data_IF_696533289790
#
_entry.id   IF_696533289790
#
_cell.length_a   1.000
_cell.length_b   1.000
_cell.length_c   1.000
_cell.angle_alpha   90.00
_cell.angle_beta   90.00
_cell.angle_gamma   90.00
#
_symmetry.space_group_name_H-M   'P 1'
#
loop_
_entity.id
_entity.type
_entity.pdbx_description
1 polymer ?
#
# COMPACT_ATOMS: atom_id res chain seq x y z
N UNK A 1 -26.23 6.80 12.76
CA UNK A 1 -26.30 6.23 11.15
C UNK A 1 -26.16 4.98 11.12
N UNK A 2 -25.62 4.44 11.62
CA UNK A 2 -25.07 2.94 11.76
C UNK A 2 -25.59 1.71 11.74
N UNK A 3 -26.68 2.23 13.32
CA UNK A 3 -27.73 1.27 13.78
C UNK A 3 -28.58 0.85 12.64
N UNK A 4 -29.33 1.73 11.76
CA UNK A 4 -30.67 1.21 10.97
C UNK A 4 -30.14 0.23 9.92
N UNK A 5 -28.65 0.30 9.26
CA UNK A 5 -28.20 -0.63 8.43
C UNK A 5 -27.54 -1.66 8.75
N UNK A 6 -27.82 -2.16 10.12
CA UNK A 6 -27.61 -3.48 10.56
C UNK A 6 -28.68 -4.43 10.58
N UNK A 7 -29.78 -3.98 10.77
CA UNK A 7 -31.30 -5.05 10.87
C UNK A 7 -31.06 -5.92 9.38
N UNK A 8 -30.91 -5.76 7.96
CA UNK A 8 -30.81 -6.51 7.12
C UNK A 8 -30.03 -6.73 6.31
N UNK A 9 -28.45 -6.43 6.63
CA UNK A 9 -27.14 -7.00 5.89
C UNK A 9 -26.49 -7.85 6.81
N UNK A 10 -26.51 -8.91 7.15
CA UNK A 10 -25.97 -10.09 7.73
C UNK A 10 -24.52 -9.93 7.47
N UNK A 11 -23.74 -9.22 6.81
CA UNK A 11 -22.24 -9.57 6.67
C UNK A 11 -21.40 -8.50 6.59
N UNK A 12 -20.98 -8.13 7.93
CA UNK A 12 -20.10 -6.85 8.11
C UNK A 12 -18.31 -6.68 6.70
N UNK A 13 -18.76 -7.54 5.94
CA UNK A 13 -17.68 -7.41 4.78
C UNK A 13 -18.18 -6.87 3.84
N UNK A 14 -19.54 -6.75 3.26
CA UNK A 14 -20.10 -6.10 2.91
C UNK A 14 -20.07 -4.05 3.05
N UNK A 15 -19.96 -3.99 4.50
CA UNK A 15 -20.18 -2.78 4.84
C UNK A 15 -18.48 -2.11 4.39
N UNK A 16 -17.77 -2.94 4.46
CA UNK A 16 -15.96 -2.67 5.00
C UNK A 16 -15.25 -2.42 3.70
N UNK A 17 -15.87 -3.90 2.58
CA UNK A 17 -15.52 -3.98 1.20
C UNK A 17 -15.17 -2.79 0.46
N UNK A 18 -16.77 -1.79 -0.02
CA UNK A 18 -16.57 -0.46 -0.66
C UNK A 18 -15.63 0.75 -0.14
N UNK A 19 -16.02 0.85 1.31
CA UNK A 19 -15.03 1.83 1.69
C UNK A 19 -13.43 1.65 1.44
N UNK A 20 -12.50 0.38 1.79
CA UNK A 20 -11.73 -0.06 1.40
C UNK A 20 -11.43 -0.02 0.03
N UNK A 21 -12.22 -0.45 -0.89
CA UNK A 21 -11.89 -0.50 -2.50
C UNK A 21 -11.54 1.58 -3.10
N UNK A 22 -12.91 2.01 -2.59
CA UNK A 22 -12.86 3.68 -2.71
C UNK A 22 -11.93 4.27 -1.93
N UNK A 23 -10.90 4.34 -1.02
CA UNK A 23 -10.20 4.81 -0.48
C UNK A 23 -8.88 4.51 -1.00
N UNK A 24 -8.74 3.23 -1.49
CA UNK A 24 -7.29 2.57 -2.08
C UNK A 24 -7.78 2.91 -3.59
N UNK A 25 -8.45 3.02 -4.30
CA UNK A 25 -8.76 3.79 -5.46
C UNK A 25 -8.43 5.24 -5.69
N UNK A 26 -8.84 6.08 -4.81
CA UNK A 26 -8.36 7.62 -4.48
C UNK A 26 -7.11 7.78 -4.17
N UNK A 27 -6.21 6.85 -3.19
CA UNK A 27 -5.09 7.20 -2.63
C UNK A 27 -4.06 6.81 -3.78
N UNK A 28 -4.42 5.39 -4.48
CA UNK A 28 -3.45 5.05 -6.26
C UNK A 28 -3.72 6.11 -6.90
N UNK A 29 -5.11 6.54 -7.44
CA UNK A 29 -4.96 7.80 -8.63
C UNK A 29 -4.39 9.02 -7.73
N UNK A 30 -4.64 9.90 -6.99
CA UNK A 30 -3.70 10.23 -6.38
C UNK A 30 -1.96 10.58 -6.51
N UNK A 31 -1.48 9.61 -6.32
CA UNK A 31 -0.11 8.82 -6.08
C UNK A 31 0.18 8.82 -8.23
N UNK A 32 -0.82 8.61 -8.79
CA UNK A 32 -0.39 8.13 -10.65
C UNK A 32 -0.35 9.59 -10.67
N UNK A 33 -1.43 10.61 -10.66
CA UNK A 33 -1.38 11.87 -10.95
C UNK A 33 0.11 12.11 -10.57
N UNK A 34 0.60 12.36 -9.45
CA UNK A 34 1.42 12.93 -8.61
C UNK A 34 2.48 12.91 -9.25
N UNK A 35 2.87 11.36 -9.92
CA UNK A 35 4.06 10.55 -10.62
C UNK A 35 4.25 11.12 -11.72
N UNK A 36 3.00 10.95 -12.56
CA UNK A 36 3.19 11.74 -13.91
C UNK A 36 3.35 13.17 -13.75
N UNK A 37 2.90 14.10 -12.99
CA UNK A 37 2.81 15.56 -13.03
C UNK A 37 4.66 15.25 -12.70
N UNK A 38 5.31 14.55 -12.25
CA UNK A 38 6.66 14.70 -11.69
C UNK A 38 7.41 14.12 -13.04
N UNK A 39 7.13 12.90 -13.44
CA UNK A 39 7.50 12.90 -14.96
C UNK A 39 7.63 13.71 -15.89
N UNK A 40 6.67 14.23 -16.20
CA UNK A 40 6.63 15.29 -16.91
C UNK A 40 7.37 16.42 -16.82
N UNK A 41 7.40 16.79 -14.87
CA UNK A 41 9.01 18.11 -14.87
C UNK A 41 9.86 17.59 -14.77
N UNK A 42 10.16 16.06 -14.72
CA UNK A 42 11.27 15.74 -15.11
C UNK A 42 11.93 15.47 -16.51
N UNK A 43 10.79 15.45 -17.08
CA UNK A 43 11.02 15.47 -18.87
C UNK A 43 11.53 16.57 -19.54
N UNK A 44 10.57 17.97 -18.89
CA UNK A 44 10.92 19.22 -19.51
C UNK A 44 12.27 19.74 -18.30
N UNK A 45 12.60 19.42 -17.15
CA UNK A 45 14.03 20.05 -16.59
C UNK A 45 14.90 19.36 -17.34
N UNK A 46 15.30 18.12 -17.10
CA UNK A 46 16.25 17.27 -17.02
C UNK A 46 16.42 16.08 -18.01
N UNK A 47 15.08 15.89 -18.93
CA UNK A 47 15.55 15.30 -19.97
C UNK A 47 14.46 14.26 -20.07
N UNK A 48 14.35 13.09 -21.05
CA UNK A 48 12.97 12.54 -21.11
C UNK A 48 13.55 11.15 -20.19
N UNK A 49 13.11 10.54 -18.85
CA UNK A 49 13.51 9.26 -18.43
C UNK A 49 12.97 8.36 -19.44
N UNK A 50 13.18 7.02 -19.64
CA UNK A 50 12.70 5.68 -20.50
C UNK A 50 11.04 5.97 -19.94
N UNK A 51 10.23 5.49 -20.87
CA UNK A 51 8.91 5.83 -20.26
C UNK A 51 8.52 4.14 -19.59
N UNK A 52 8.77 2.89 -20.09
CA UNK A 52 8.35 1.68 -19.50
C UNK A 52 9.34 1.84 -18.02
N UNK A 53 10.56 2.63 -17.75
CA UNK A 53 10.82 2.33 -16.23
C UNK A 53 10.14 3.27 -15.13
N UNK A 54 9.39 4.12 -15.75
CA UNK A 54 8.73 4.96 -14.71
C UNK A 54 7.03 4.55 -14.68
N UNK A 55 6.86 3.57 -15.82
CA UNK A 55 5.44 3.09 -15.71
C UNK A 55 5.47 1.98 -15.02
N UNK A 56 7.01 1.26 -14.80
CA UNK A 56 6.98 0.12 -14.26
C UNK A 56 6.94 0.29 -12.50
N UNK A 57 7.75 2.05 -12.13
CA UNK A 57 8.01 1.76 -11.13
C UNK A 57 6.70 2.63 -10.50
N UNK A 58 5.76 3.45 -11.27
CA UNK A 58 4.02 3.80 -10.76
C UNK A 58 3.28 2.65 -10.64
N UNK A 59 3.64 1.34 -11.15
CA UNK A 59 3.01 -0.27 -10.71
C UNK A 59 3.18 -0.22 -9.56
N UNK A 60 4.74 -1.04 -9.39
CA UNK A 60 5.15 -0.82 -7.94
C UNK A 60 4.80 0.23 -7.20
N UNK A 61 4.79 1.27 -6.73
CA UNK A 61 4.33 2.29 -6.10
C UNK A 61 3.13 2.38 -5.81
N UNK A 62 2.13 2.13 -6.70
CA UNK A 62 0.67 1.39 -6.29
C UNK A 62 0.35 0.20 -5.83
N UNK A 63 1.25 -0.80 -5.78
CA UNK A 63 1.04 -2.23 -5.36
C UNK A 63 1.58 -1.78 -4.09
N UNK A 64 2.03 -0.69 -3.98
CA UNK A 64 2.66 -0.84 -2.32
C UNK A 64 1.75 0.05 -1.20
N UNK A 65 0.91 0.81 -2.20
CA UNK A 65 0.07 1.75 -1.21
C UNK A 65 -1.05 0.89 -0.98
N UNK A 66 -1.58 -0.03 -1.81
CA UNK A 66 -2.71 -1.17 -1.98
C UNK A 66 -2.08 -1.72 -0.38
N UNK A 67 -0.81 -2.05 -0.46
CA UNK A 67 -0.45 -2.85 1.38
C UNK A 67 -0.49 -1.68 2.65
N UNK A 68 -0.21 -0.19 2.03
CA UNK A 68 -0.26 0.31 2.90
C UNK A 68 -1.57 0.84 3.84
N UNK A 69 -2.35 0.60 2.73
CA UNK A 69 -4.20 1.05 3.24
C UNK A 69 -4.75 -0.55 3.53
N UNK A 70 -3.65 -1.51 3.16
CA UNK A 70 -4.53 -2.67 4.13
C UNK A 70 -4.19 -2.93 5.30
N UNK A 71 -2.35 -2.64 5.64
CA UNK A 71 -1.67 -2.45 6.81
C UNK A 71 -2.37 -1.26 7.90
N UNK A 72 -3.16 -0.71 7.20
CA UNK A 72 -4.20 0.72 8.44
C UNK A 72 -5.29 0.02 8.45
N UNK A 73 -6.11 -0.43 7.61
CA UNK A 73 -6.94 -1.09 7.80
C UNK A 73 -7.07 -1.90 9.10
N UNK A 74 -6.16 -3.19 9.19
CA UNK A 74 -6.08 -3.79 10.06
C UNK A 74 -5.72 -3.79 11.42
N UNK A 75 -4.31 -2.52 11.49
CA UNK A 75 -4.48 -1.85 12.86
C UNK A 75 -5.45 -0.92 13.03
N UNK A 76 -6.42 -0.72 12.17
CA UNK A 76 -7.68 0.11 12.49
C UNK A 76 -9.04 -1.30 13.73
N UNK A 77 -8.63 -2.38 12.97
CA UNK A 77 -9.43 -3.54 13.80
C UNK A 77 -9.29 -3.51 14.87
N UNK A 78 -8.06 -3.68 15.42
CA UNK A 78 -7.21 -3.59 16.82
C UNK A 78 -7.53 -2.19 17.39
N UNK A 79 -7.07 -1.18 17.03
CA UNK A 79 -7.04 -0.18 17.44
C UNK A 79 -7.76 0.43 18.08
N UNK A 80 -7.96 0.78 19.55
CA UNK A 80 -9.41 1.66 20.22
C UNK A 80 -9.77 3.32 19.89
N UNK A 81 -8.41 4.03 19.25
CA UNK A 81 -8.30 5.32 18.76
C UNK A 81 -7.83 5.64 17.16
N UNK A 82 -8.64 6.68 16.91
CA UNK A 82 -7.91 6.81 15.53
C UNK A 82 -6.21 7.51 15.35
N UNK A 83 -5.85 8.03 16.46
CA UNK A 83 -4.37 8.10 17.24
C UNK A 83 -3.49 7.33 17.09
N UNK A 84 -3.87 6.24 17.64
CA UNK A 84 -3.24 4.54 18.34
C UNK A 84 -3.16 4.37 16.93
N UNK A 85 -4.05 4.34 15.68
CA UNK A 85 -4.60 3.59 14.46
C UNK A 85 -3.06 4.52 13.72
N UNK A 86 -3.56 6.01 13.41
CA UNK A 86 -2.18 6.16 12.84
C UNK A 86 -0.33 5.86 13.17
N UNK A 87 -0.48 6.49 14.53
CA UNK A 87 0.59 5.91 15.50
C UNK A 87 1.31 4.70 14.92
N UNK A 88 0.62 3.46 15.08
CA UNK A 88 1.15 2.19 15.23
C UNK A 88 0.94 1.90 13.53
N UNK A 89 0.29 2.61 12.41
CA UNK A 89 0.48 2.88 11.53
C UNK A 89 1.96 2.92 11.18
N UNK A 90 2.59 4.35 11.18
CA UNK A 90 3.56 5.14 11.38
C UNK A 90 4.79 4.58 11.93
N UNK A 91 4.32 3.69 12.61
CA UNK A 91 5.22 2.92 13.38
C UNK A 91 6.01 1.92 12.28
N UNK A 92 5.32 0.99 12.20
CA UNK A 92 4.98 -0.05 11.30
C UNK A 92 5.77 -0.28 10.21
N UNK A 93 5.49 1.23 9.77
CA UNK A 93 6.21 1.92 8.07
C UNK A 93 7.16 2.21 8.38
N UNK A 94 7.83 2.94 9.40
CA UNK A 94 8.62 3.48 9.95
C UNK A 94 10.37 2.35 9.99
N UNK A 95 9.81 1.50 11.09
CA UNK A 95 10.59 0.21 11.29
C UNK A 95 10.74 -0.89 9.95
N UNK A 96 10.05 -0.73 9.49
CA UNK A 96 10.20 -1.94 8.40
C UNK A 96 11.48 -1.68 7.37
N UNK A 97 11.77 -0.73 6.89
CA UNK A 97 12.98 -0.11 6.43
C UNK A 97 14.24 -0.61 7.12
N UNK A 98 14.30 -0.59 8.32
CA UNK A 98 15.61 -0.95 9.04
C UNK A 98 15.52 -2.44 9.09
N UNK A 99 14.39 -3.07 8.61
CA UNK A 99 14.67 -4.43 8.72
C UNK A 99 15.45 -4.89 7.33
N UNK A 100 14.91 -3.96 6.45
CA UNK A 100 15.65 -3.76 5.03
C UNK A 100 16.76 -4.01 4.53
N UNK A 101 17.49 -3.27 5.80
CA UNK A 101 19.23 -2.94 5.71
C UNK A 101 19.83 -4.25 5.36
N UNK A 102 19.31 -5.73 5.58
CA UNK A 102 19.97 -6.89 5.66
C UNK A 102 19.31 -6.87 4.24
N UNK A 103 20.13 -7.27 3.17
CA UNK A 103 19.74 -7.38 1.60
C UNK A 103 19.15 -8.95 1.23
N UNK A 104 19.22 -9.37 2.44
CA UNK A 104 18.76 -10.78 2.60
C UNK A 104 16.70 -11.03 2.70
N UNK A 105 16.88 -9.90 3.64
CA UNK A 105 15.68 -9.86 3.77
C UNK A 105 14.87 -8.40 3.43
N UNK A 106 15.70 -7.25 2.92
CA UNK A 106 15.16 -6.45 2.05
C UNK A 106 14.30 -6.49 0.92
N UNK A 107 14.94 -7.97 -0.56
CA UNK A 107 14.52 -8.23 -1.32
C UNK A 107 13.09 -8.11 -1.38
N UNK A 108 12.53 -9.07 -0.24
CA UNK A 108 11.64 -9.22 0.21
C UNK A 108 10.35 -8.43 0.67
N UNK A 109 10.81 -7.32 1.09
CA UNK A 109 10.06 -6.49 2.14
C UNK A 109 8.87 -5.57 1.37
N UNK A 110 8.01 -5.14 1.27
CA UNK A 110 7.12 -4.04 0.43
C UNK A 110 7.85 -3.03 0.22
N UNK A 111 8.52 -2.45 1.46
CA UNK A 111 9.09 -1.04 1.34
C UNK A 111 10.26 -1.37 0.40
N UNK A 112 10.55 -2.13 -0.37
CA UNK A 112 11.63 -2.58 -1.71
C UNK A 112 10.91 -1.38 -2.99
N UNK A 113 9.58 -2.18 -2.66
CA UNK A 113 8.55 -1.45 -3.98
C UNK A 113 9.12 -0.28 -4.21
N UNK A 114 8.28 0.77 -2.59
CA UNK A 114 8.02 1.88 -2.37
C UNK A 114 9.10 2.79 -3.39
N UNK A 115 10.51 2.55 -3.44
CA UNK A 115 11.87 3.08 -4.04
C UNK A 115 11.85 2.84 -5.53
N UNK A 116 11.53 2.19 -5.98
CA UNK A 116 11.50 1.26 -7.59
C UNK A 116 11.07 2.54 -8.17
N UNK A 117 9.97 3.86 -8.62
CA UNK A 117 9.77 5.04 -8.82
C UNK A 117 11.18 5.66 -9.00
N UNK A 118 12.04 6.04 -8.22
CA UNK A 118 13.23 6.78 -8.53
C UNK A 118 14.08 5.92 -8.86
N UNK A 119 14.40 4.05 -8.88
CA UNK A 119 15.48 3.71 -8.74
C UNK A 119 15.58 3.45 -9.95
N UNK A 120 14.62 2.54 -10.76
CA UNK A 120 14.16 2.25 -12.37
C UNK A 120 14.54 3.36 -13.01
N UNK A 121 14.18 4.64 -13.20
CA UNK A 121 14.37 5.85 -14.03
C UNK A 121 15.88 6.37 -13.94
N UNK A 122 16.59 5.90 -12.76
CA UNK A 122 17.82 6.27 -12.75
C UNK A 122 18.75 5.06 -12.98
N UNK A 123 18.21 4.13 -13.29
CA UNK A 123 19.38 3.24 -14.39
C UNK A 123 19.54 1.98 -12.97
N UNK A 124 19.35 2.38 -11.61
CA UNK A 124 19.91 1.68 -10.29
C UNK A 124 19.90 -0.11 -10.31
N UNK A 125 18.63 -0.15 -10.80
CA UNK A 125 17.89 -1.92 -10.50
C UNK A 125 17.25 -1.92 -11.68
N UNK A 126 17.06 -3.25 -12.07
CA UNK A 126 16.25 -3.87 -13.02
C UNK A 126 14.59 -4.09 -12.65
N UNK A 127 13.78 -4.06 -13.33
CA UNK A 127 12.33 -4.44 -13.44
C UNK A 127 12.15 -5.94 -12.28
N UNK A 128 12.83 -6.73 -12.80
CA UNK A 128 13.27 -8.20 -12.43
C UNK A 128 13.59 -8.57 -11.15
N UNK A 129 14.30 -7.80 -10.84
CA UNK A 129 14.55 -7.47 -9.27
C UNK A 129 13.44 -7.55 -8.35
N UNK A 130 12.35 -6.39 -8.51
CA UNK A 130 10.95 -6.78 -7.79
C UNK A 130 10.33 -7.62 -7.91
N UNK A 131 10.02 -8.57 -8.37
CA UNK A 131 9.59 -9.62 -8.23
C UNK A 131 8.99 -10.72 -7.16
N UNK A 132 9.97 -10.78 -6.12
CA UNK A 132 9.58 -11.68 -4.96
C UNK A 132 9.11 -10.63 -3.98
N UNK A 133 9.22 -9.43 -4.13
CA UNK A 133 8.74 -7.95 -3.27
C UNK A 133 7.34 -8.42 -3.76
N UNK A 134 6.66 -8.15 -4.95
CA UNK A 134 5.75 -7.80 -4.88
C UNK A 134 5.08 -9.16 -4.93
N UNK A 135 5.41 -10.33 -4.82
CA UNK A 135 4.93 -11.42 -4.68
C UNK A 135 4.68 -11.86 -2.98
N UNK A 136 5.25 -11.22 -2.05
CA UNK A 136 5.29 -10.82 -0.61
C UNK A 136 4.32 -10.15 -0.60
N UNK A 137 4.54 -9.22 -0.81
CA UNK A 137 3.13 -7.66 -0.99
C UNK A 137 1.62 -8.01 -1.08
N UNK A 138 1.82 -8.87 -2.23
CA UNK A 138 0.36 -9.60 -2.63
C UNK A 138 -0.31 -10.17 -1.77
N UNK A 139 0.90 -11.12 -0.88
CA UNK A 139 0.56 -12.27 0.15
C UNK A 139 0.45 -11.51 1.48
N UNK A 140 1.49 -9.97 2.02
CA UNK A 140 0.99 -9.86 3.16
C UNK A 140 -1.11 -9.13 2.86
N UNK A 141 -0.82 -8.26 1.59
CA UNK A 141 -2.07 -7.78 1.49
C UNK A 141 -3.12 -8.64 1.56
N UNK A 142 -3.52 -9.70 0.79
CA UNK A 142 -4.48 -10.49 1.32
C UNK A 142 -4.52 -11.04 2.78
N UNK A 143 -3.44 -11.13 3.42
CA UNK A 143 -3.52 -11.46 5.17
C UNK A 143 -3.61 -10.59 5.89
N UNK A 144 -3.10 -9.45 5.36
CA UNK A 144 -3.70 -8.27 6.10
C UNK A 144 -5.45 -7.64 5.66
N UNK A 145 -5.99 -8.19 4.52
CA UNK A 145 -7.14 -7.68 4.24
C UNK A 145 -7.91 -8.71 5.12
N UNK A 146 -7.44 -9.91 5.31
CA UNK A 146 -8.49 -11.61 5.81
C UNK A 146 -8.53 -11.15 7.86
N UNK A 147 -7.50 -10.46 8.29
CA UNK A 147 -7.08 -9.67 9.22
C UNK A 147 -8.15 -8.63 9.68
N UNK A 148 -8.09 -7.81 8.67
CA UNK A 148 -9.09 -6.22 9.21
C UNK A 148 -10.62 -7.00 9.23
N UNK A 149 -10.86 -8.04 8.34
CA UNK A 149 -12.34 -8.93 8.42
C UNK A 149 -12.28 -9.14 9.54
N UNK A 150 -11.27 -10.21 9.77
CA UNK A 150 -11.69 -11.09 10.96
C UNK A 150 -11.61 -10.48 12.45
N UNK A 151 -10.90 -9.35 12.67
CA UNK A 151 -11.09 -8.06 13.63
C UNK A 151 -11.99 -7.67 14.09
N UNK A 152 -12.76 -7.02 12.67
CA UNK A 152 -14.06 -6.27 12.90
C UNK A 152 -14.98 -7.31 12.91
N UNK A 153 -15.31 -8.41 12.50
CA UNK A 153 -16.15 -9.33 12.98
C UNK A 153 -16.00 -9.81 14.58
N UNK A 154 -14.92 -9.83 15.18
CA UNK A 154 -14.42 -9.81 16.73
C UNK A 154 -14.72 -9.00 17.61
N UNK A 155 -15.00 -7.32 16.96
CA UNK A 155 -15.61 -6.65 18.20
C UNK A 155 -17.08 -6.66 18.53
N UNK A 156 -17.36 -7.05 17.14
CA UNK A 156 -18.68 -7.31 16.74
C UNK A 156 -20.16 -8.58 18.17
N UNK A 157 -18.85 -9.21 18.93
CA UNK A 157 -19.35 -10.25 19.34
C UNK A 157 -18.84 -9.64 20.79
#
# INVERSE_FOLDING_TARGET
MGTFLRTRIPDVRRILAPRLVVTTLAVVAAFVVGALTAWYETWALIGSPGAGSVLAGIGFGALFLVFVVALVAAVAGRASSVLGTVMASIVVLLVMPIFGISDAIGRWLPTHLGGALGALPAGATEPSDYWRASLMTVVLVALLLWLAASLAERREL
#
